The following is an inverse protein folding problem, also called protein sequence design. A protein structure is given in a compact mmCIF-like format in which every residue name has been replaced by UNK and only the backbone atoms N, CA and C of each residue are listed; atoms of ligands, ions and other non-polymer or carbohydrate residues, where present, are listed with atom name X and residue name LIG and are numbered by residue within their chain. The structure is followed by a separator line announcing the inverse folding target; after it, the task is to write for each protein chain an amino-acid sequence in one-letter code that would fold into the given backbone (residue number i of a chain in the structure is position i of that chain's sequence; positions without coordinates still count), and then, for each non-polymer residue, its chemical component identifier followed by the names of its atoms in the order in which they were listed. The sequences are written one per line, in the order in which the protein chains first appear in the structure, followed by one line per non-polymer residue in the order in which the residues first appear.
data_IF_429269543740
#
_entry.id   IF_429269543740
#
_cell.length_a   1.000
_cell.length_b   1.000
_cell.length_c   1.000
_cell.angle_alpha   90.00
_cell.angle_beta   90.00
_cell.angle_gamma   90.00
#
_symmetry.space_group_name_H-M   'P 1'
#
loop_
_entity.id
_entity.type
_entity.pdbx_description
1 polymer ?
#
# COMPACT_ATOMS: atom_id res chain seq x y z
N UNK A 1 5.14 9.95 -6.57
CA UNK A 1 4.31 9.03 -5.78
C UNK A 1 3.26 9.79 -5.55
N UNK A 2 2.29 9.31 -5.80
CA UNK A 2 0.83 9.64 -5.09
C UNK A 2 0.60 8.89 -4.13
N UNK A 3 0.10 9.49 -2.65
CA UNK A 3 -0.39 8.40 -1.54
C UNK A 3 -2.19 8.61 -1.74
N UNK A 4 -2.81 8.19 -2.27
CA UNK A 4 -4.54 8.30 -2.11
C UNK A 4 -5.21 7.22 -0.87
N UNK A 5 -5.73 7.96 0.24
CA UNK A 5 -5.87 7.47 1.25
C UNK A 5 -7.87 7.23 1.39
N UNK A 6 -7.76 6.05 1.20
CA UNK A 6 -9.89 5.46 0.95
C UNK A 6 -9.85 4.36 2.02
N UNK A 7 -10.87 4.86 2.93
CA UNK A 7 -11.36 4.13 3.89
C UNK A 7 -12.56 3.20 2.63
N UNK A 8 -11.93 1.77 2.54
CA UNK A 8 -12.45 0.93 1.17
C UNK A 8 -13.02 -0.38 2.28
N UNK A 9 -14.31 -0.62 1.92
CA UNK A 9 -14.88 -1.56 3.38
C UNK A 9 -13.85 -2.86 2.74
N UNK A 10 -14.11 -4.26 3.25
CA UNK A 10 -13.62 -5.61 3.18
C UNK A 10 -14.39 -6.29 2.15
N UNK A 11 -13.78 -6.76 1.34
CA UNK A 11 -14.34 -7.29 -0.01
C UNK A 11 -14.74 -8.65 0.60
N UNK A 12 -16.51 -8.83 0.16
CA UNK A 12 -17.38 -9.89 0.88
C UNK A 12 -16.89 -10.99 0.40
N UNK A 13 -16.36 -12.06 1.14
CA UNK A 13 -16.30 -13.45 1.08
C UNK A 13 -15.05 -14.03 1.03
N UNK A 14 -14.28 -13.97 2.14
CA UNK A 14 -13.07 -14.54 2.56
C UNK A 14 -13.01 -15.27 4.30
N UNK A 15 -13.64 -16.39 3.93
CA UNK A 15 -13.57 -17.38 4.36
C UNK A 15 -11.74 -17.89 5.07
N UNK A 16 -11.42 -17.80 6.35
CA UNK A 16 -10.32 -17.79 7.01
C UNK A 16 -8.81 -17.99 6.39
N UNK A 17 -8.61 -17.17 5.63
CA UNK A 17 -7.11 -17.15 5.08
C UNK A 17 -6.72 -15.98 5.68
N UNK A 18 -5.24 -16.28 6.43
CA UNK A 18 -3.81 -15.21 6.73
C UNK A 18 -3.98 -14.32 5.81
N UNK A 19 -4.22 -13.44 5.77
CA UNK A 19 -4.04 -12.36 4.48
C UNK A 19 -2.43 -11.65 5.25
N UNK A 20 -1.71 -12.10 4.48
CA UNK A 20 -0.38 -11.55 4.53
C UNK A 20 -0.59 -10.09 3.81
N UNK A 21 -0.16 -9.23 5.09
CA UNK A 21 -0.28 -7.79 4.81
C UNK A 21 0.85 -7.49 4.72
N UNK A 22 1.61 -6.27 4.02
CA UNK A 22 2.78 -5.92 3.74
C UNK A 22 2.57 -4.60 4.17
N UNK A 23 3.41 -4.40 5.44
CA UNK A 23 3.64 -3.02 6.41
C UNK A 23 4.81 -2.03 6.13
N UNK A 24 4.67 -1.30 6.65
CA UNK A 24 5.82 0.20 6.43
C UNK A 24 6.23 -0.27 7.28
N UNK A 25 7.24 -0.82 7.41
CA UNK A 25 8.37 -0.74 9.28
C UNK A 25 8.93 0.06 9.61
N UNK A 26 9.75 1.68 8.13
CA UNK A 26 10.30 2.39 8.39
C UNK A 26 10.42 3.21 7.61
N UNK A 27 10.51 4.61 7.79
CA UNK A 27 10.56 5.23 6.68
C UNK A 27 11.52 6.73 6.98
N UNK A 28 12.32 6.68 5.73
CA UNK A 28 13.42 7.52 6.01
C UNK A 28 12.54 9.32 6.28
N UNK A 29 13.34 9.99 6.77
CA UNK A 29 12.56 11.60 7.55
C UNK A 29 12.85 12.49 6.45
N UNK A 30 13.62 12.46 5.31
CA UNK A 30 14.36 13.33 4.47
C UNK A 30 13.47 12.65 2.90
N UNK A 31 12.45 11.65 3.34
CA UNK A 31 12.50 10.64 1.83
C UNK A 31 11.08 11.46 1.42
N UNK A 32 10.58 11.18 0.29
CA UNK A 32 9.13 11.08 -0.38
C UNK A 32 8.22 10.92 0.16
N UNK A 33 8.42 9.72 0.90
CA UNK A 33 7.45 9.11 1.76
C UNK A 33 6.92 9.46 2.58
N UNK A 34 7.83 10.03 3.58
CA UNK A 34 7.37 10.80 4.54
C UNK A 34 7.18 12.52 4.50
N UNK A 35 7.31 13.22 3.45
CA UNK A 35 6.85 14.41 2.97
C UNK A 35 5.39 13.88 2.45
N UNK A 36 5.05 12.61 1.89
CA UNK A 36 3.61 12.44 2.03
C UNK A 36 2.66 11.93 2.83
N UNK A 37 3.25 12.26 4.16
CA UNK A 37 2.47 11.36 5.25
C UNK A 37 2.67 10.02 5.65
N UNK A 38 3.54 9.06 4.41
CA UNK A 38 3.43 7.96 4.97
C UNK A 38 4.39 7.51 6.59
N UNK A 39 3.37 6.84 7.42
CA UNK A 39 4.23 6.42 8.84
C UNK A 39 4.49 4.68 8.96
N UNK A 40 5.19 4.45 9.85
CA UNK A 40 5.68 2.98 10.15
C UNK A 40 4.57 2.56 10.76
N UNK A 41 4.10 1.35 10.53
CA UNK A 41 2.54 0.72 10.43
C UNK A 41 1.52 0.92 9.46
N UNK A 42 1.93 1.55 8.85
CA UNK A 42 1.03 2.07 7.45
C UNK A 42 0.72 0.55 6.69
N UNK A 43 -0.20 0.01 6.36
CA UNK A 43 -0.29 -0.75 5.67
C UNK A 43 -0.56 -0.85 4.11
N UNK A 44 -0.10 -1.56 3.20
CA UNK A 44 -0.13 -1.59 1.90
C UNK A 44 -1.22 -2.39 1.02
N UNK A 45 -2.20 -1.57 0.32
CA UNK A 45 -3.26 -1.96 0.08
C UNK A 45 -3.77 -2.04 -1.10
N UNK A 46 -2.83 -1.11 -2.54
CA UNK A 46 -2.56 -1.10 -3.53
C UNK A 46 -1.26 -0.47 -4.21
N UNK A 47 -1.60 -0.32 -5.68
CA UNK A 47 -0.70 0.31 -6.61
C UNK A 47 -1.33 0.25 -7.62
N UNK A 48 -1.13 1.37 -8.46
CA UNK A 48 -0.96 2.21 -9.68
C UNK A 48 -3.21 1.47 -9.69
N UNK A 49 -3.93 1.94 -8.92
CA UNK A 49 -4.76 1.81 -9.42
C UNK A 49 -5.60 0.07 -8.60
N UNK A 50 -4.81 -1.10 -8.89
CA UNK A 50 -4.90 -2.08 -8.72
C UNK A 50 -4.86 -2.47 -6.83
N UNK A 51 -5.36 -3.87 -6.66
CA UNK A 51 -5.22 -4.28 -5.14
C UNK A 51 -3.90 -4.74 -5.19
N UNK A 52 -3.70 -4.58 -4.03
CA UNK A 52 -2.28 -5.29 -3.27
C UNK A 52 -2.91 -6.76 -3.10
N UNK A 53 -2.21 -7.53 -3.65
CA UNK A 53 -2.29 -9.06 -3.70
C UNK A 53 -0.98 -10.00 -3.02
N UNK A 54 0.05 -8.93 -3.21
CA UNK A 54 1.54 -9.76 -2.56
C UNK A 54 2.19 -8.86 -3.02
N UNK A 55 3.82 -9.36 -2.78
CA UNK A 55 4.89 -8.46 -3.10
C UNK A 55 5.07 -8.99 -4.70
N UNK A 56 5.06 -10.30 -5.08
CA UNK A 56 5.57 -10.30 -6.69
C UNK A 56 4.75 -9.75 -7.96
N UNK A 57 3.20 -9.28 -7.46
CA UNK A 57 2.20 -8.63 -7.80
C UNK A 57 2.35 -7.36 -7.69
N UNK A 58 3.04 -6.38 -6.66
CA UNK A 58 3.30 -4.77 -6.23
C UNK A 58 4.70 -4.94 -7.39
N UNK A 59 5.77 -5.48 -6.98
CA UNK A 59 6.69 -5.35 -7.87
C UNK A 59 6.59 -5.57 -9.55
N UNK A 60 5.82 -6.30 -10.45
CA UNK A 60 5.13 -6.75 -11.21
C UNK A 60 4.44 -5.40 -11.71
N UNK A 61 3.78 -4.67 -10.91
CA UNK A 61 3.06 -3.35 -11.10
C UNK A 61 3.75 -2.35 -11.29
N UNK A 62 5.19 -2.29 -10.28
CA UNK A 62 5.62 -1.23 -10.50
C UNK A 62 6.79 -1.14 -11.50
N UNK A 63 7.19 -2.41 -12.10
CA UNK A 63 8.17 -2.83 -13.01
C UNK A 63 7.94 -2.35 -14.29
N UNK A 64 6.63 -2.45 -14.97
CA UNK A 64 5.64 -2.14 -16.13
C UNK A 64 4.59 -1.00 -16.02
N UNK A 65 5.05 0.04 -14.67
CA UNK A 65 3.97 0.74 -14.21
C UNK A 65 3.75 2.11 -14.99
N UNK A 66 2.92 2.73 -15.55
CA UNK A 66 2.92 4.36 -15.72
C UNK A 66 3.76 5.65 -14.55
N UNK A 67 4.39 5.89 -14.97
CA UNK A 67 4.97 6.87 -14.02
C UNK A 67 3.96 8.05 -14.39
N UNK A 68 3.62 8.73 -13.02
CA UNK A 68 4.08 8.53 -11.66
C UNK A 68 3.67 7.59 -11.02
N UNK A 69 4.31 6.68 -10.30
CA UNK A 69 3.59 5.58 -8.94
C UNK A 69 2.89 6.17 -8.25
N UNK A 70 1.84 5.48 -7.95
CA UNK A 70 0.65 5.70 -7.46
C UNK A 70 0.18 4.07 -6.05
N UNK A 71 0.89 4.43 -4.83
CA UNK A 71 0.59 4.07 -3.82
C UNK A 71 -0.12 4.00 -2.54
N UNK A 72 -1.55 3.14 -2.46
CA UNK A 72 -2.60 2.85 -1.86
C UNK A 72 -1.86 2.38 -0.47
N UNK A 73 -2.39 2.97 0.63
CA UNK A 73 -1.75 2.81 1.90
C UNK A 73 -3.17 3.16 2.80
N UNK A 74 -3.32 1.93 4.05
CA UNK A 74 -4.30 2.32 5.10
C UNK A 74 -3.32 2.34 6.51
N UNK A 75 -3.71 3.74 7.32
CA UNK A 75 -3.33 3.71 8.70
C UNK A 75 -3.49 2.34 9.21
N UNK A 76 -2.20 1.84 10.68
CA UNK A 76 -2.49 1.10 11.07
C UNK A 76 -3.65 2.16 12.22
N UNK A 77 -5.34 2.01 12.61
CA UNK A 77 -5.67 2.81 13.27
C UNK A 77 -5.26 2.63 15.06
N UNK A 78 -4.48 3.34 15.50
CA UNK A 78 -4.01 3.60 16.98
C UNK A 78 -5.55 4.00 17.55
#
# INVERSE_FOLDING_TARGET
MRVEEKDLPPPPGTGGSMRSCTVVTRVSEDGQAHGQGVQTGCVMVGVNGEQYLGHAHAVAALKHGRRPVTVRLRRAGV
#
